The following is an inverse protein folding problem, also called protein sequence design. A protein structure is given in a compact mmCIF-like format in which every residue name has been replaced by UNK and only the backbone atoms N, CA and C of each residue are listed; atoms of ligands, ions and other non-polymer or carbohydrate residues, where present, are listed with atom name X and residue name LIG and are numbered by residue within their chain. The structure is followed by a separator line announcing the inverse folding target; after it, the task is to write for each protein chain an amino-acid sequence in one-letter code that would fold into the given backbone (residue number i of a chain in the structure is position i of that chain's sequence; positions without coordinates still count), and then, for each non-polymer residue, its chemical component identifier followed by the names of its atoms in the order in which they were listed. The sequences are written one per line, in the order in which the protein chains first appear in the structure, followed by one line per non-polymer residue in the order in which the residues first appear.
data_IF_481392353189
#
_entry.id   IF_481392353189
#
_cell.length_a   1.000
_cell.length_b   1.000
_cell.length_c   1.000
_cell.angle_alpha   90.00
_cell.angle_beta   90.00
_cell.angle_gamma   90.00
#
_symmetry.space_group_name_H-M   'P 1'
#
loop_
_entity.id
_entity.type
_entity.pdbx_description
1 polymer ?
#
# COMPACT_ATOMS: atom_id res chain seq x y z
N UNK A 1 9.20 -23.88 29.99
CA UNK A 1 11.00 -23.48 29.77
C UNK A 1 10.71 -22.54 28.46
N UNK A 2 11.59 -21.44 28.73
CA UNK A 2 11.85 -20.65 27.90
C UNK A 2 12.99 -20.80 26.94
N UNK A 3 12.47 -21.12 25.53
CA UNK A 3 13.48 -21.41 24.39
C UNK A 3 14.16 -20.02 24.56
N UNK A 4 15.71 -20.70 25.25
CA UNK A 4 17.17 -19.39 24.90
C UNK A 4 17.46 -19.72 23.25
N UNK A 5 17.12 -19.36 22.52
CA UNK A 5 17.22 -19.22 21.41
C UNK A 5 19.42 -18.80 21.32
N UNK A 6 19.97 -19.65 21.71
CA UNK A 6 21.30 -19.60 21.44
C UNK A 6 21.92 -19.34 19.79
N UNK A 7 21.07 -19.88 19.40
CA UNK A 7 20.85 -19.83 17.80
C UNK A 7 19.93 -18.68 17.10
N UNK A 8 20.46 -18.03 15.89
CA UNK A 8 19.64 -17.17 15.06
C UNK A 8 18.26 -17.11 15.13
N UNK A 9 17.20 -16.43 15.53
CA UNK A 9 15.97 -16.65 14.94
C UNK A 9 15.23 -16.20 14.06
N UNK A 10 14.87 -16.80 13.15
CA UNK A 10 14.21 -15.90 11.61
C UNK A 10 12.61 -15.80 12.41
N UNK A 11 12.48 -14.02 12.16
CA UNK A 11 11.13 -13.64 12.03
C UNK A 11 10.84 -13.03 10.76
N UNK A 12 9.68 -13.98 10.94
CA UNK A 12 9.14 -13.56 9.33
C UNK A 12 7.92 -12.59 9.45
N UNK A 13 7.77 -11.54 9.03
CA UNK A 13 6.89 -10.67 8.95
C UNK A 13 6.32 -10.00 8.12
N UNK A 14 5.28 -9.98 7.43
CA UNK A 14 3.79 -9.90 6.51
C UNK A 14 3.39 -8.82 6.80
N UNK A 15 3.25 -7.53 6.48
CA UNK A 15 2.21 -6.62 6.45
C UNK A 15 0.53 -6.73 6.28
N UNK A 16 0.50 -8.42 6.56
CA UNK A 16 -1.05 -8.35 5.83
C UNK A 16 -1.75 -8.23 5.01
N UNK A 17 -1.21 -7.96 4.14
CA UNK A 17 -1.71 -8.02 2.15
C UNK A 17 -2.31 -6.51 2.26
N UNK A 18 -1.36 -5.62 1.37
CA UNK A 18 -1.48 -4.64 0.37
C UNK A 18 -3.18 -4.51 0.30
N UNK A 19 -4.25 -5.57 0.68
CA UNK A 19 -5.38 -5.01 0.49
C UNK A 19 -6.29 -4.26 1.63
N UNK A 20 -5.75 -3.80 2.71
CA UNK A 20 -5.76 -2.90 4.22
C UNK A 20 -5.43 -1.88 3.87
N UNK A 21 -4.79 -0.97 2.78
CA UNK A 21 -4.74 0.62 3.04
C UNK A 21 -6.05 1.30 2.80
N UNK A 22 -6.73 1.40 4.03
CA UNK A 22 -7.92 1.36 4.39
C UNK A 22 -7.83 3.27 4.89
N UNK A 23 -6.72 3.56 4.92
CA UNK A 23 -6.15 4.87 5.12
C UNK A 23 -5.34 5.89 4.20
N UNK A 24 -4.89 4.74 3.23
CA UNK A 24 -3.55 5.15 2.40
C UNK A 24 -3.92 4.90 0.88
N UNK A 25 -5.15 5.30 0.72
CA UNK A 25 -5.68 5.75 -0.34
C UNK A 25 -5.27 7.43 -0.72
N UNK A 26 -4.83 8.44 -0.61
CA UNK A 26 -4.70 9.77 -0.88
C UNK A 26 -4.29 9.81 -2.28
N UNK A 27 -5.30 9.79 -3.10
CA UNK A 27 -4.79 10.58 -4.48
C UNK A 27 -4.09 11.74 -4.40
N UNK A 28 -2.80 11.62 -4.73
CA UNK A 28 -1.95 12.81 -4.50
C UNK A 28 -2.33 12.93 -5.91
N UNK A 29 -1.96 14.59 -6.12
CA UNK A 29 -2.12 15.53 -6.93
C UNK A 29 -1.54 15.76 -7.43
N UNK A 30 -1.02 16.01 -8.43
CA UNK A 30 0.45 16.25 -9.58
C UNK A 30 0.19 18.25 -9.63
N UNK A 31 0.69 19.17 -9.09
CA UNK A 31 1.00 20.36 -9.31
C UNK A 31 2.45 20.70 -10.14
N UNK A 32 2.14 21.26 -11.52
CA UNK A 32 3.44 20.64 -12.23
C UNK A 32 3.86 22.52 -12.17
N UNK A 33 4.76 22.24 -11.43
CA UNK A 33 5.80 23.47 -11.31
C UNK A 33 7.05 23.46 -12.47
N UNK A 34 7.31 23.81 -13.23
CA UNK A 34 8.43 23.52 -14.23
C UNK A 34 9.43 23.02 -13.60
N UNK A 35 10.28 21.94 -13.84
CA UNK A 35 11.33 20.97 -14.12
C UNK A 35 10.98 20.08 -12.51
N UNK A 36 10.43 19.94 -11.31
CA UNK A 36 9.85 19.07 -11.08
C UNK A 36 8.31 18.59 -10.72
N UNK A 37 8.37 16.81 -10.44
CA UNK A 37 6.87 16.52 -10.19
C UNK A 37 6.91 16.87 -8.71
N UNK A 38 6.09 17.89 -8.26
CA UNK A 38 5.35 18.60 -6.76
C UNK A 38 4.31 17.83 -6.39
N UNK A 39 4.21 16.96 -5.10
CA UNK A 39 2.87 16.47 -4.63
C UNK A 39 2.56 17.26 -3.83
N UNK A 40 1.60 17.72 -4.37
CA UNK A 40 0.56 18.30 -2.83
C UNK A 40 -0.40 17.10 -2.58
N UNK A 41 -0.32 16.93 -1.54
CA UNK A 41 -1.31 15.71 -0.63
C UNK A 41 -2.93 16.29 -0.59
N UNK A 42 -3.56 16.55 -1.88
CA UNK A 42 -5.19 16.68 -1.79
C UNK A 42 -5.73 15.47 -1.32
N UNK A 43 -6.12 15.14 -0.32
CA UNK A 43 -7.04 13.95 0.00
C UNK A 43 -8.20 13.63 -1.18
N UNK A 44 -8.55 12.91 -2.34
CA UNK A 44 -10.18 12.08 -2.56
C UNK A 44 -10.07 11.09 -2.66
N UNK A 45 -10.94 10.60 -1.85
CA UNK A 45 -11.71 9.43 -1.28
C UNK A 45 -12.15 8.43 -2.48
N UNK A 46 -11.96 8.66 -3.76
CA UNK A 46 -12.53 8.74 -4.30
C UNK A 46 -12.96 6.62 -5.08
N UNK A 47 -12.08 6.13 -4.20
CA UNK A 47 -11.93 4.54 -3.99
C UNK A 47 -12.49 3.95 -2.67
N UNK A 48 -12.78 5.08 -1.87
CA UNK A 48 -13.70 4.95 -0.56
C UNK A 48 -14.63 3.89 -0.47
N UNK A 49 -15.74 3.73 -1.57
CA UNK A 49 -16.75 2.88 -1.46
C UNK A 49 -16.17 1.66 -1.93
N UNK A 50 -15.49 1.54 -2.97
CA UNK A 50 -14.95 0.21 -3.46
C UNK A 50 -14.21 -0.57 -2.67
N UNK A 51 -12.97 0.37 -1.90
CA UNK A 51 -12.55 -0.44 -0.49
C UNK A 51 -13.68 -1.28 0.38
N UNK A 52 -14.73 -1.38 0.17
CA UNK A 52 -15.45 -1.85 1.49
C UNK A 52 -15.48 -3.02 1.54
N UNK A 53 -14.92 -3.74 -0.07
CA UNK A 53 -15.00 -5.03 0.18
C UNK A 53 -13.76 -5.86 1.06
N UNK A 54 -13.02 -4.68 1.77
CA UNK A 54 -12.03 -5.55 3.30
C UNK A 54 -13.21 -5.81 4.13
N UNK A 55 -14.66 -5.50 4.09
CA UNK A 55 -15.54 -5.67 5.41
C UNK A 55 -16.02 -6.55 4.71
N UNK A 56 -16.29 -7.06 3.43
CA UNK A 56 -16.98 -8.34 2.81
C UNK A 56 -15.99 -9.31 3.09
N UNK A 57 -14.51 -9.13 2.77
CA UNK A 57 -13.57 -10.12 2.87
C UNK A 57 -13.42 -10.50 4.37
N UNK A 58 -13.32 -10.04 5.50
CA UNK A 58 -13.59 -10.13 6.51
C UNK A 58 -14.81 -11.13 7.40
N UNK A 59 -16.11 -10.76 6.67
CA UNK A 59 -16.76 -11.35 7.17
C UNK A 59 -17.51 -12.44 5.96
N UNK A 60 -16.29 -12.65 5.02
CA UNK A 60 -16.72 -14.21 4.24
C UNK A 60 -16.18 -15.27 4.16
N UNK A 61 -16.93 -16.54 4.95
CA UNK A 61 -16.69 -17.54 5.90
C UNK A 61 -16.18 -18.40 4.77
N UNK A 62 -16.18 -18.51 3.72
CA UNK A 62 -15.76 -19.04 2.48
C UNK A 62 -14.38 -18.90 2.38
N UNK A 63 -13.29 -19.60 1.98
CA UNK A 63 -12.02 -19.60 1.60
C UNK A 63 -11.86 -19.03 -0.14
N UNK A 64 -13.16 -19.34 -0.84
CA UNK A 64 -13.39 -18.62 -2.31
C UNK A 64 -13.92 -17.12 -2.03
N UNK A 65 -15.07 -16.41 -0.81
CA UNK A 65 -15.51 -14.79 -0.57
C UNK A 65 -14.12 -14.58 -0.50
N UNK A 66 -13.33 -15.10 0.52
CA UNK A 66 -12.21 -14.13 1.20
C UNK A 66 -11.03 -13.76 -0.08
N UNK A 67 -10.97 -15.26 -1.03
CA UNK A 67 -10.08 -14.77 -2.04
C UNK A 67 -10.98 -14.07 -3.63
N UNK A 68 -11.97 -14.41 -3.45
CA UNK A 68 -12.40 -13.06 -4.19
C UNK A 68 -12.78 -12.13 -3.79
N UNK A 69 -13.14 -11.34 -2.66
CA UNK A 69 -12.78 -9.83 -2.11
C UNK A 69 -11.79 -9.36 -2.49
N UNK A 70 -10.11 -10.52 -1.91
CA UNK A 70 -9.21 -9.42 -1.97
C UNK A 70 -8.65 -9.96 -3.31
N UNK A 71 -9.14 -10.29 -4.49
CA UNK A 71 -8.37 -9.98 -5.91
C UNK A 71 -9.19 -9.00 -6.35
N UNK A 72 -10.25 -8.56 -6.12
CA UNK A 72 -10.72 -7.20 -6.63
C UNK A 72 -10.98 -5.87 -5.92
N UNK A 73 -9.58 -6.07 -4.79
CA UNK A 73 -9.08 -4.63 -3.96
C UNK A 73 -7.85 -5.00 -5.05
N UNK A 74 -7.29 -5.97 -5.19
CA UNK A 74 -5.72 -6.49 -5.38
C UNK A 74 -6.20 -5.24 -7.61
N UNK A 75 -7.13 -5.70 -7.91
CA UNK A 75 -7.11 -5.68 -9.07
C UNK A 75 -7.30 -4.43 -9.64
N UNK A 76 -7.97 -3.66 -8.81
CA UNK A 76 -7.99 -1.88 -9.15
C UNK A 76 -6.07 -1.43 -9.48
N UNK A 77 -5.59 -2.05 -7.82
CA UNK A 77 -3.84 -1.96 -8.28
C UNK A 77 -3.16 -2.16 -9.56
N UNK A 78 -3.67 -3.29 -9.94
CA UNK A 78 -2.97 -3.80 -10.83
C UNK A 78 -3.15 -3.07 -12.23
N UNK A 79 -4.78 -2.59 -12.23
CA UNK A 79 -5.35 -1.72 -13.26
C UNK A 79 -4.60 -0.13 -13.37
N UNK A 80 -3.99 -0.20 -12.01
CA UNK A 80 -3.93 1.54 -12.20
C UNK A 80 -2.08 1.45 -12.51
N UNK A 81 -1.73 0.02 -12.28
CA UNK A 81 -0.36 0.20 -13.57
C UNK A 81 -0.24 -0.49 -13.94
N UNK A 82 -1.41 -0.46 -14.32
CA UNK A 82 -0.99 -1.27 -16.29
C UNK A 82 -0.05 -0.23 -17.25
N UNK A 83 0.70 -1.41 -18.14
CA UNK A 83 1.88 -0.36 -18.86
C UNK A 83 0.98 -0.27 -20.42
N UNK A 84 0.24 1.29 -20.34
CA UNK A 84 -0.37 2.10 -21.03
C UNK A 84 0.69 2.40 -21.88
N UNK A 85 1.87 2.36 -22.26
CA UNK A 85 2.83 3.01 -22.64
C UNK A 85 2.16 3.38 -24.33
N UNK A 86 1.56 2.90 -24.86
CA UNK A 86 1.10 2.86 -26.52
C UNK A 86 -0.19 3.48 -26.25
N UNK A 87 -0.81 3.69 -25.31
CA UNK A 87 -2.09 4.74 -24.94
C UNK A 87 -2.27 6.08 -24.64
N UNK A 88 -2.50 7.47 -25.71
CA UNK A 88 -3.06 8.47 -25.08
C UNK A 88 -4.41 8.31 -24.42
N UNK A 89 -4.32 9.54 -23.45
CA UNK A 89 -5.18 9.75 -23.23
C UNK A 89 -5.79 11.54 -23.47
N UNK A 90 -6.87 11.26 -24.70
CA UNK A 90 -6.44 12.63 -25.36
C UNK A 90 -7.81 13.39 -25.34
N UNK A 91 -8.20 14.13 -24.98
CA UNK A 91 -9.86 14.97 -25.26
C UNK A 91 -9.73 15.95 -26.64
N UNK A 92 -10.89 15.48 -27.53
CA UNK A 92 -10.92 16.44 -28.41
C UNK A 92 -12.03 17.40 -27.69
N UNK A 93 -11.64 18.85 -27.95
CA UNK A 93 -12.82 19.68 -27.59
C UNK A 93 -12.77 21.02 -28.35
N UNK A 94 -14.20 21.77 -28.31
CA UNK A 94 -14.63 22.53 -29.55
C UNK A 94 -14.63 23.63 -29.05
N UNK A 95 -14.58 23.47 -27.53
CA UNK A 95 -15.23 25.01 -27.17
C UNK A 95 -14.16 25.26 -25.44
N UNK A 96 -13.63 27.18 -25.58
CA UNK A 96 -12.70 26.95 -24.82
C UNK A 96 -12.55 27.10 -23.23
N UNK A 97 -13.88 27.38 -23.00
CA UNK A 97 -14.53 27.18 -21.78
C UNK A 97 -14.34 25.60 -21.05
N UNK A 98 -14.68 24.94 -21.89
CA UNK A 98 -13.90 23.07 -21.99
C UNK A 98 -12.71 23.06 -21.83
N UNK A 99 -11.93 23.70 -22.70
CA UNK A 99 -10.53 23.03 -22.88
C UNK A 99 -9.92 23.75 -21.15
N UNK A 100 -10.33 25.14 -20.78
CA UNK A 100 -9.90 25.97 -19.46
C UNK A 100 -10.29 25.00 -18.40
N UNK A 101 -11.18 23.91 -18.84
CA UNK A 101 -11.37 23.28 -17.44
C UNK A 101 -10.10 22.12 -17.33
N UNK A 102 -9.80 21.40 -18.44
CA UNK A 102 -8.98 20.78 -18.28
C UNK A 102 -7.51 21.19 -18.31
N UNK A 103 -7.64 22.44 -18.84
CA UNK A 103 -6.10 23.01 -18.68
C UNK A 103 -5.44 22.88 -17.29
N UNK A 104 -6.73 23.21 -16.15
CA UNK A 104 -6.55 23.67 -14.76
C UNK A 104 -6.33 22.37 -13.77
N UNK A 105 -6.52 20.92 -14.48
CA UNK A 105 -6.44 19.56 -14.34
C UNK A 105 -4.91 19.10 -14.11
N UNK A 106 -4.62 18.27 -13.05
CA UNK A 106 -3.03 18.15 -12.64
C UNK A 106 -2.76 16.81 -13.20
N UNK A 107 -3.49 16.70 -13.80
CA UNK A 107 -3.28 15.46 -15.09
C UNK A 107 -3.21 15.97 -16.61
N UNK A 108 -2.93 17.52 -17.22
CA UNK A 108 -2.71 18.09 -17.74
C UNK A 108 -1.36 17.90 -18.40
N UNK A 109 -0.75 17.19 -19.57
CA UNK A 109 0.20 17.03 -20.20
C UNK A 109 0.94 18.25 -21.05
N UNK A 110 0.15 18.38 -21.98
CA UNK A 110 0.07 19.65 -23.25
C UNK A 110 -1.11 19.62 -24.34
N UNK A 111 -1.16 20.45 -24.87
CA UNK A 111 -2.09 20.73 -26.15
C UNK A 111 -1.77 20.83 -27.41
N UNK A 112 -3.00 20.20 -28.18
CA UNK A 112 -2.00 20.42 -30.01
C UNK A 112 -3.43 21.27 -30.68
N UNK A 113 -3.51 22.15 -30.79
CA UNK A 113 -4.42 23.54 -31.58
C UNK A 113 -4.22 22.92 -33.01
N UNK A 114 -5.59 22.32 -33.68
CA UNK A 114 -5.82 22.12 -35.02
C UNK A 114 -6.39 23.25 -35.70
N UNK A 115 -7.33 23.80 -35.39
CA UNK A 115 -7.95 25.04 -35.48
C UNK A 115 -8.55 26.20 -34.49
N UNK A 116 -9.28 27.27 -34.73
CA UNK A 116 -9.82 28.33 -33.71
C UNK A 116 -10.81 27.23 -32.86
N UNK A 117 -11.58 26.54 -33.71
CA UNK A 117 -12.73 25.99 -32.87
C UNK A 117 -12.29 24.12 -32.56
N UNK A 118 -11.17 23.88 -32.42
CA UNK A 118 -10.57 22.18 -32.25
C UNK A 118 -9.11 21.94 -31.91
N UNK A 119 -9.06 21.31 -30.42
CA UNK A 119 -7.95 21.65 -29.44
C UNK A 119 -7.88 20.22 -28.91
N UNK A 120 -7.22 19.41 -28.90
CA UNK A 120 -6.37 18.08 -28.49
C UNK A 120 -6.15 18.23 -27.23
N UNK A 121 -6.33 17.98 -26.33
CA UNK A 121 -6.17 17.80 -24.80
C UNK A 121 -5.40 16.64 -24.44
N UNK A 122 -4.13 16.41 -24.24
CA UNK A 122 -3.05 15.32 -23.83
C UNK A 122 -2.79 14.78 -21.85
N UNK A 123 -3.49 14.31 -21.74
CA UNK A 123 -3.60 14.03 -20.12
C UNK A 123 -2.91 12.92 -19.89
N UNK A 124 -2.33 13.32 -19.12
CA UNK A 124 -1.59 12.10 -18.06
C UNK A 124 -2.45 10.99 -17.26
N UNK A 125 -1.78 9.54 -17.39
CA UNK A 125 -2.56 8.46 -16.64
C UNK A 125 -2.58 8.71 -15.38
N UNK A 126 -3.81 8.46 -14.22
CA UNK A 126 -3.33 8.38 -12.70
C UNK A 126 -2.52 7.43 -12.39
N UNK A 127 -1.81 8.07 -11.62
CA UNK A 127 -0.57 7.24 -11.02
C UNK A 127 -0.79 6.69 -9.79
N UNK A 128 -2.12 6.21 -9.42
CA UNK A 128 -3.06 5.81 -8.42
C UNK A 128 -1.60 4.55 -7.33
N UNK A 129 -1.48 3.72 -8.56
CA UNK A 129 -0.83 2.49 -8.37
C UNK A 129 0.61 2.85 -8.01
N UNK A 130 0.91 3.90 -8.33
CA UNK A 130 2.27 4.22 -8.32
C UNK A 130 2.91 4.61 -6.22
N UNK A 131 1.87 5.91 -5.79
CA UNK A 131 1.17 6.46 -4.43
C UNK A 131 0.95 5.35 -3.90
N UNK A 132 -0.05 4.02 -4.10
CA UNK A 132 -0.13 3.26 -3.34
C UNK A 132 1.17 2.67 -3.06
N UNK A 133 2.09 2.31 -3.79
CA UNK A 133 3.11 1.27 -3.71
C UNK A 133 4.26 2.36 -2.81
N UNK A 134 4.76 3.63 -3.04
CA UNK A 134 5.57 4.22 -2.47
C UNK A 134 4.74 4.39 -0.87
N UNK A 135 3.56 4.93 -0.68
CA UNK A 135 3.16 4.53 0.41
C UNK A 135 2.74 3.18 1.51
N UNK A 136 2.93 2.26 0.78
CA UNK A 136 3.41 1.04 1.14
C UNK A 136 4.50 0.99 1.66
N UNK A 137 5.50 1.17 0.66
CA UNK A 137 6.63 1.46 1.10
C UNK A 137 7.45 1.81 2.23
N UNK A 138 6.95 2.96 2.32
CA UNK A 138 7.35 4.08 3.54
C UNK A 138 6.61 3.21 5.09
N UNK A 139 5.38 2.88 4.96
CA UNK A 139 4.76 2.05 6.03
C UNK A 139 6.63 0.72 6.40
N UNK A 140 6.58 -0.12 5.37
CA UNK A 140 7.52 -1.10 5.61
C UNK A 140 8.94 -0.05 6.32
N UNK A 141 9.19 0.71 5.89
CA UNK A 141 10.97 1.37 6.04
C UNK A 141 10.50 2.22 7.96
N UNK A 142 9.38 2.41 8.02
CA UNK A 142 9.08 2.74 9.71
C UNK A 142 8.99 1.73 9.99
N UNK A 143 8.26 0.91 10.04
CA UNK A 143 8.79 -0.32 10.84
C UNK A 143 9.47 -0.97 11.16
N UNK A 144 10.76 -1.02 9.59
CA UNK A 144 12.28 -1.40 9.77
C UNK A 144 13.00 -0.97 10.60
N UNK A 145 12.85 0.45 10.17
CA UNK A 145 14.35 1.50 11.09
C UNK A 145 13.43 2.06 12.54
N UNK A 146 12.21 2.34 12.53
CA UNK A 146 12.03 2.83 14.11
C UNK A 146 11.55 2.45 15.16
N UNK A 147 11.37 0.65 14.81
CA UNK A 147 10.15 -0.37 15.47
C UNK A 147 11.39 -1.35 16.18
N UNK A 148 12.02 -2.21 14.66
CA UNK A 148 12.68 -3.58 14.49
C UNK A 148 14.42 -2.73 14.76
N UNK A 149 15.05 -1.82 14.04
CA UNK A 149 16.05 -2.11 14.25
C UNK A 149 16.65 -0.73 15.91
N UNK A 150 15.35 -0.42 15.97
CA UNK A 150 15.50 0.67 17.69
C UNK A 150 15.69 -1.24 18.26
N UNK A 151 14.37 -1.98 18.42
CA UNK A 151 14.97 -2.78 19.30
C UNK A 151 15.92 -4.28 19.35
N UNK A 152 15.77 -3.97 17.75
CA UNK A 152 17.39 -5.17 17.77
C UNK A 152 18.29 -3.85 16.82
N UNK A 153 19.57 -3.60 17.28
CA UNK A 153 20.36 -2.82 16.45
C UNK A 153 21.02 -3.72 15.21
N UNK A 154 21.69 -5.03 15.80
CA UNK A 154 22.28 -5.80 15.03
C UNK A 154 21.80 -6.55 14.32
N UNK A 155 20.18 -6.38 14.01
CA UNK A 155 19.23 -7.13 13.23
C UNK A 155 19.66 -7.41 11.96
N UNK A 156 19.65 -8.36 11.35
CA UNK A 156 19.86 -8.59 9.68
C UNK A 156 18.66 -8.73 8.73
N UNK A 157 18.40 -7.66 7.75
CA UNK A 157 17.53 -8.15 7.19
C UNK A 157 17.93 -8.85 5.99
N UNK A 158 16.97 -10.43 5.96
CA UNK A 158 17.55 -11.17 4.92
C UNK A 158 17.18 -11.08 3.97
N UNK A 159 15.92 -11.21 3.62
CA UNK A 159 14.72 -11.03 2.62
C UNK A 159 14.03 -9.43 2.79
N UNK A 160 13.72 -9.42 1.83
CA UNK A 160 12.74 -8.22 1.19
C UNK A 160 11.64 -8.74 0.26
N UNK A 161 10.54 -8.79 0.17
CA UNK A 161 9.21 -9.27 -0.60
C UNK A 161 8.74 -7.48 -0.64
N UNK A 162 7.81 -7.85 -1.98
CA UNK A 162 6.68 -6.70 -2.01
C UNK A 162 5.84 -6.49 -0.12
N UNK A 163 5.42 -7.75 -0.12
CA UNK A 163 4.74 -7.19 1.59
C UNK A 163 5.31 -8.36 2.56
N UNK A 164 6.85 -8.28 2.83
CA UNK A 164 7.29 -9.16 3.82
C UNK A 164 8.67 -8.44 4.03
N UNK A 165 9.25 -8.72 5.19
CA UNK A 165 10.40 -9.18 5.51
C UNK A 165 10.68 -10.03 6.55
N UNK A 166 11.75 -10.81 5.88
CA UNK A 166 12.98 -11.95 7.11
C UNK A 166 14.10 -11.00 7.34
N UNK A 167 13.56 -11.28 8.88
CA UNK A 167 14.97 -10.65 9.66
C UNK A 167 15.63 -12.24 10.37
N UNK A 168 17.11 -11.70 10.71
CA UNK A 168 18.15 -12.63 11.51
C UNK A 168 18.11 -11.78 12.84
N UNK A 169 17.28 -12.46 13.84
CA UNK A 169 17.20 -11.99 14.87
C UNK A 169 18.39 -12.62 16.13
N UNK A 170 19.43 -12.00 16.76
CA UNK A 170 19.99 -12.69 17.89
C UNK A 170 19.15 -12.08 19.25
N UNK A 171 18.48 -12.56 19.66
CA UNK A 171 18.09 -12.38 21.30
C UNK A 171 17.59 -13.69 21.96
N UNK A 172 17.95 -13.67 23.47
CA UNK A 172 17.68 -14.42 24.35
C UNK A 172 15.99 -14.75 25.05
N UNK A 173 15.20 -14.00 24.54
CA UNK A 173 13.42 -13.93 25.01
C UNK A 173 12.41 -13.63 23.72
N UNK A 174 13.33 -14.38 22.51
CA UNK A 174 12.32 -13.65 21.17
C UNK A 174 10.97 -13.89 22.25
N UNK A 175 10.16 -14.82 22.55
CA UNK A 175 8.84 -14.21 23.09
C UNK A 175 8.25 -13.29 23.55
N UNK A 176 9.12 -12.66 24.68
CA UNK A 176 8.84 -11.64 25.39
C UNK A 176 9.00 -10.60 24.46
N UNK A 177 9.77 -10.40 23.15
CA UNK A 177 10.16 -9.21 22.70
C UNK A 177 8.79 -9.29 21.72
N UNK A 178 8.42 -10.42 21.16
CA UNK A 178 7.13 -10.41 20.66
C UNK A 178 5.88 -10.18 21.40
N UNK A 179 6.09 -10.30 22.15
CA UNK A 179 4.80 -10.00 23.24
C UNK A 179 5.15 -8.14 23.62
N UNK A 180 6.00 -8.00 23.55
CA UNK A 180 6.41 -6.32 23.89
C UNK A 180 5.89 -5.53 22.19
N UNK A 181 6.26 -6.21 21.10
CA UNK A 181 6.02 -5.71 19.83
C UNK A 181 4.38 -6.05 19.44
N UNK A 182 3.76 -6.18 20.30
CA UNK A 182 2.04 -7.16 19.81
C UNK A 182 1.17 -6.10 19.10
N UNK A 183 1.73 -4.62 19.89
CA UNK A 183 1.10 -3.47 19.01
C UNK A 183 1.29 -3.11 17.38
N UNK A 184 2.47 -3.68 17.12
CA UNK A 184 2.99 -3.78 15.54
C UNK A 184 2.53 -5.09 14.87
N UNK A 185 2.24 -6.09 15.57
CA UNK A 185 2.46 -7.32 14.90
C UNK A 185 0.68 -8.49 15.22
N UNK A 186 0.76 -8.89 13.86
CA UNK A 186 -0.64 -9.99 13.75
C UNK A 186 -0.10 -11.07 14.01
N UNK A 187 -0.58 -12.19 15.32
CA UNK A 187 -0.27 -13.56 15.78
C UNK A 187 -1.28 -14.25 15.32
N UNK A 188 -2.30 -13.96 15.08
CA UNK A 188 -3.52 -14.16 14.84
C UNK A 188 -3.87 -15.38 14.18
N UNK A 189 -2.74 -16.02 13.11
CA UNK A 189 -2.32 -17.36 12.67
C UNK A 189 -1.19 -18.05 13.26
N UNK A 190 -1.28 -18.26 14.63
CA UNK A 190 -1.10 -18.56 15.87
C UNK A 190 -1.71 -19.88 16.19
N UNK A 191 -1.40 -21.31 16.56
CA UNK A 191 -2.29 -22.06 17.32
C UNK A 191 -2.60 -21.76 17.92
N UNK A 192 -4.16 -22.02 18.58
CA UNK A 192 -5.02 -21.47 19.83
C UNK A 192 -4.12 -21.81 20.63
N UNK A 193 -3.37 -22.56 20.76
CA UNK A 193 -3.10 -22.93 22.35
C UNK A 193 -1.82 -21.99 22.62
N UNK A 194 -1.14 -21.52 21.38
CA UNK A 194 0.14 -20.87 21.73
C UNK A 194 -0.24 -19.26 22.32
N UNK A 195 0.66 -18.99 23.40
CA UNK A 195 0.91 -18.02 24.50
C UNK A 195 1.15 -16.92 23.77
N UNK A 196 1.50 -16.89 22.40
CA UNK A 196 1.14 -15.20 21.73
C UNK A 196 0.01 -15.21 21.10
N UNK A 197 -0.88 -16.48 20.79
CA UNK A 197 -1.78 -16.37 19.69
C UNK A 197 -2.97 -15.11 20.28
N UNK A 198 -3.29 -14.13 19.41
CA UNK A 198 -4.51 -12.80 19.73
C UNK A 198 -4.78 -12.72 18.38
N UNK A 199 -6.26 -12.32 18.60
CA UNK A 199 -6.96 -11.78 17.29
C UNK A 199 -6.93 -10.77 17.73
N UNK A 200 -6.27 -9.57 18.23
CA UNK A 200 -6.48 -8.38 18.43
C UNK A 200 -6.28 -7.59 17.08
N UNK A 201 -5.08 -8.01 16.62
CA UNK A 201 -4.57 -7.50 15.24
C UNK A 201 -5.03 -8.05 13.78
N UNK A 202 -6.14 -9.13 14.15
CA UNK A 202 -6.15 -10.03 13.31
C UNK A 202 -7.12 -8.86 11.64
N UNK A 203 -5.68 -8.63 10.83
CA UNK A 203 -6.12 -8.17 9.28
C UNK A 203 -6.20 -6.74 9.95
N UNK A 204 -5.83 -6.23 10.73
CA UNK A 204 -5.83 -4.71 11.08
C UNK A 204 -5.44 -4.49 10.47
N UNK A 205 -5.55 -3.09 10.04
CA UNK A 205 -4.31 -2.02 8.96
C UNK A 205 -3.03 -1.63 9.94
N UNK A 206 -2.33 -1.47 8.71
CA UNK A 206 -0.70 -1.28 9.21
C UNK A 206 0.18 -2.21 10.60
N UNK A 207 -0.98 -3.44 10.93
CA UNK A 207 -0.12 -4.36 11.91
C UNK A 207 0.50 -5.85 10.52
N UNK A 208 1.43 -5.91 11.12
CA UNK A 208 2.68 -7.04 10.27
C UNK A 208 2.26 -8.14 10.91
N UNK A 209 1.44 -9.02 9.96
CA UNK A 209 1.32 -10.53 10.55
C UNK A 209 2.62 -11.26 10.55
N UNK A 210 2.94 -12.59 11.75
CA UNK A 210 3.34 -12.68 12.00
C UNK A 210 3.82 -14.46 11.41
N UNK A 211 4.50 -14.59 11.09
CA UNK A 211 4.44 -16.31 10.23
C UNK A 211 5.60 -17.08 11.05
#
# INVERSE_FOLDING_TARGET
IPLITKKPATIIVNPGRLTSLGKLWIAIYFKNNYKGIHFDSYEKTFLKEYIKNTKLRTQASSDFGKYFFKLMNNAIYGKTLEKVRNRQNIKIITNFKSAEKEFKKVTFKYRTIFNKNLIAVHLLNNYVGLSVLQLSKNLMYEIHYNVMKVKYPDIKLCYQDTDSFFYLVKTKYLYDDIKALSSHLDTSDYPKDHKLYSTLNNKVIEKLKMT
#
